data_IF_283986365609
#
_entry.id   IF_283986365609
#
_cell.length_a   1.000
_cell.length_b   1.000
_cell.length_c   1.000
_cell.angle_alpha   90.00
_cell.angle_beta   90.00
_cell.angle_gamma   90.00
#
_symmetry.space_group_name_H-M   'P 1'
#
loop_
_entity.id
_entity.type
_entity.pdbx_description
1 polymer ?
#
# COMPACT_ATOMS: atom_id res chain seq x y z
N UNK A 1 -20.13 -6.51 23.61
CA UNK A 1 -18.73 -6.09 24.27
C UNK A 1 -17.98 -5.04 23.41
N UNK A 2 -17.40 -4.07 24.10
CA UNK A 2 -16.70 -3.10 23.64
C UNK A 2 -15.56 -3.69 22.82
N UNK A 3 -15.09 -4.78 22.18
CA UNK A 3 -13.81 -4.87 21.90
C UNK A 3 -13.68 -4.95 20.25
N UNK A 4 -13.60 -4.18 19.60
CA UNK A 4 -13.31 -3.56 18.23
C UNK A 4 -12.33 -2.52 17.64
N UNK A 5 -11.60 -1.49 18.37
CA UNK A 5 -11.28 -0.96 18.26
C UNK A 5 -9.67 -0.71 18.92
N UNK A 6 -8.88 -1.38 17.96
CA UNK A 6 -7.39 -1.82 18.26
C UNK A 6 -6.78 -0.06 18.86
N UNK A 7 -5.88 -0.55 19.72
CA UNK A 7 -5.49 0.51 20.45
C UNK A 7 -4.94 1.44 19.33
N UNK A 8 -5.04 3.14 19.53
CA UNK A 8 -4.57 4.25 18.78
C UNK A 8 -3.04 4.04 19.00
N UNK A 9 -2.34 3.82 17.85
CA UNK A 9 -0.61 3.89 18.30
C UNK A 9 0.25 5.33 17.82
N UNK A 10 1.07 5.69 18.14
CA UNK A 10 2.22 6.55 17.59
C UNK A 10 2.58 6.21 16.28
N UNK A 11 2.41 6.78 14.61
CA UNK A 11 3.38 6.15 14.36
C UNK A 11 4.35 7.50 13.72
N UNK A 12 5.68 6.82 13.89
CA UNK A 12 6.62 7.25 13.47
C UNK A 12 7.67 6.68 11.79
N UNK A 13 7.54 7.86 10.66
CA UNK A 13 8.18 7.43 9.60
C UNK A 13 9.26 8.32 9.21
N UNK A 14 10.10 7.92 8.63
CA UNK A 14 11.25 8.82 7.32
C UNK A 14 10.99 8.52 6.16
N UNK A 15 10.91 10.11 5.78
CA UNK A 15 10.70 10.46 4.37
C UNK A 15 11.81 9.80 3.33
N UNK A 16 11.36 9.61 2.70
CA UNK A 16 12.47 8.57 1.29
C UNK A 16 13.81 9.22 0.78
N UNK A 17 13.15 10.57 0.03
CA UNK A 17 14.08 11.08 -0.82
C UNK A 17 14.42 12.71 0.24
N UNK A 18 14.78 12.79 1.61
CA UNK A 18 15.53 13.87 2.32
C UNK A 18 15.74 14.93 1.35
N UNK A 19 16.00 15.11 0.87
CA UNK A 19 16.66 16.27 -0.16
C UNK A 19 15.38 16.57 -1.26
N UNK A 20 14.59 16.30 -1.89
CA UNK A 20 13.82 16.50 -2.32
C UNK A 20 12.37 17.03 -1.79
N UNK A 21 12.58 16.85 -0.91
CA UNK A 21 11.44 17.58 0.62
C UNK A 21 12.00 18.37 1.31
N UNK A 22 12.99 18.50 1.23
CA UNK A 22 13.69 20.03 2.12
C UNK A 22 13.03 21.11 2.37
N UNK A 23 11.99 21.24 1.51
CA UNK A 23 10.97 22.08 1.03
C UNK A 23 9.37 21.87 1.32
N UNK A 24 9.25 20.73 1.95
CA UNK A 24 7.99 20.07 2.31
C UNK A 24 7.59 20.83 3.45
N UNK A 25 6.23 21.40 3.31
CA UNK A 25 5.38 21.51 4.62
C UNK A 25 5.73 20.64 5.85
N UNK A 26 5.42 21.43 6.89
CA UNK A 26 5.59 21.44 8.44
C UNK A 26 4.39 20.13 8.84
N UNK A 27 2.99 20.56 8.15
CA UNK A 27 2.06 19.80 8.01
C UNK A 27 2.26 18.74 6.75
N UNK A 28 1.64 17.73 7.61
CA UNK A 28 2.03 16.19 6.20
C UNK A 28 0.51 15.43 6.76
N UNK A 29 0.23 14.55 5.41
CA UNK A 29 -0.92 13.76 5.88
C UNK A 29 -0.63 12.61 5.66
N UNK A 30 -1.47 11.59 6.62
CA UNK A 30 -1.53 9.88 7.09
C UNK A 30 -2.33 9.27 5.68
N UNK A 31 -2.17 8.75 4.58
CA UNK A 31 -3.01 8.29 3.76
C UNK A 31 -3.12 7.00 3.48
N UNK A 32 -3.96 6.66 3.77
CA UNK A 32 -4.50 4.88 3.56
C UNK A 32 -5.59 4.69 1.95
N UNK A 33 -5.18 3.91 1.73
CA UNK A 33 -5.51 3.90 0.29
C UNK A 33 -7.09 3.10 -0.03
N UNK A 34 -7.70 3.57 -0.36
CA UNK A 34 -9.46 3.56 -0.58
C UNK A 34 -9.65 3.97 -1.98
N UNK A 35 -10.92 3.20 -2.51
CA UNK A 35 -11.41 3.40 -4.02
C UNK A 35 -10.14 3.78 -4.95
N UNK A 36 -9.44 2.99 -5.12
CA UNK A 36 -8.20 3.60 -6.11
C UNK A 36 -7.34 4.41 -5.92
N UNK A 37 -7.38 5.00 -4.73
CA UNK A 37 -6.18 6.24 -4.70
C UNK A 37 -6.18 6.53 -2.81
N UNK A 38 -5.13 7.16 -2.74
CA UNK A 38 -4.17 7.17 -1.46
C UNK A 38 -5.42 8.46 -0.67
N UNK A 39 -6.03 8.34 0.54
CA UNK A 39 -6.76 9.61 1.07
C UNK A 39 -6.28 9.61 2.10
N UNK A 40 -6.24 11.19 2.78
CA UNK A 40 -5.45 11.50 4.35
C UNK A 40 -6.66 10.96 5.06
N UNK A 41 -6.07 10.16 6.14
CA UNK A 41 -7.12 10.11 6.98
C UNK A 41 -6.25 10.71 8.35
N UNK A 42 -5.27 11.07 9.02
CA UNK A 42 -4.70 11.92 9.42
C UNK A 42 -4.11 12.84 9.19
N UNK A 43 -3.95 13.86 10.23
CA UNK A 43 -2.34 15.03 9.97
C UNK A 43 -1.41 15.26 11.04
N UNK A 44 -0.70 15.08 10.29
CA UNK A 44 0.82 14.91 11.46
C UNK A 44 1.58 16.23 11.11
N UNK A 45 2.93 15.98 11.80
CA UNK A 45 4.08 16.74 11.79
C UNK A 45 5.51 16.50 10.81
N UNK A 46 5.36 17.51 10.22
CA UNK A 46 7.00 16.91 9.90
C UNK A 46 8.43 17.83 10.56
N UNK A 47 8.89 17.14 10.92
CA UNK A 47 10.58 17.57 11.15
C UNK A 47 11.57 17.27 10.83
N UNK A 48 12.47 17.87 9.48
CA UNK A 48 13.54 17.50 8.82
C UNK A 48 13.25 16.27 8.07
N UNK A 49 13.65 15.15 8.48
CA UNK A 49 13.32 13.65 7.89
C UNK A 49 12.62 12.89 8.58
N UNK A 50 12.18 13.02 9.90
CA UNK A 50 10.51 11.74 10.28
C UNK A 50 9.30 12.72 10.32
N UNK A 51 8.72 12.07 9.82
CA UNK A 51 6.87 12.51 9.82
C UNK A 51 6.49 11.71 11.86
N UNK A 52 5.50 12.30 12.31
CA UNK A 52 4.89 11.69 13.13
C UNK A 52 2.82 12.30 13.61
N UNK A 53 3.03 11.35 13.27
CA UNK A 53 1.21 10.84 13.90
C UNK A 53 1.01 10.37 15.28
N UNK A 54 -0.02 11.11 15.78
CA UNK A 54 -0.63 10.50 17.28
C UNK A 54 -1.24 9.58 17.26
N UNK A 55 -1.72 9.00 17.70
CA UNK A 55 -3.11 8.54 18.21
C UNK A 55 -3.68 7.66 16.62
N UNK A 56 -3.22 7.43 15.67
CA UNK A 56 -4.07 6.53 14.80
C UNK A 56 -4.42 5.01 15.11
N UNK A 57 -4.96 4.39 14.11
CA UNK A 57 -5.53 3.21 13.98
C UNK A 57 -4.00 2.53 13.42
N UNK A 58 -3.47 1.83 14.03
CA UNK A 58 -2.24 0.71 13.33
C UNK A 58 -2.74 -0.02 12.42
N UNK A 59 -2.01 -1.27 12.68
CA UNK A 59 -2.19 -2.62 11.67
C UNK A 59 -3.05 -2.46 10.25
N UNK A 60 -2.80 -1.18 9.50
CA UNK A 60 -3.20 -0.87 8.24
C UNK A 60 -1.84 -0.38 7.15
N UNK A 61 -1.86 -0.51 5.75
CA UNK A 61 -1.13 0.14 5.10
C UNK A 61 -1.19 1.91 4.65
N UNK A 62 -0.28 2.64 5.10
CA UNK A 62 -0.46 4.12 4.85
C UNK A 62 0.61 4.22 3.91
N UNK A 63 0.64 5.43 3.75
CA UNK A 63 1.76 6.71 2.53
C UNK A 63 1.59 8.10 2.99
N UNK A 64 2.59 8.56 3.23
CA UNK A 64 2.60 10.24 3.92
C UNK A 64 2.63 11.30 2.64
N UNK A 65 2.18 11.95 2.89
CA UNK A 65 1.89 13.12 1.42
C UNK A 65 1.86 14.33 2.53
N UNK A 66 2.42 15.56 1.66
CA UNK A 66 1.95 16.93 1.74
C UNK A 66 0.97 17.37 0.64
N UNK A 67 0.36 18.66 0.37
CA UNK A 67 0.15 19.18 -0.65
C UNK A 67 0.70 20.73 -1.02
N UNK A 68 1.38 20.94 -1.80
CA UNK A 68 2.10 21.70 -1.86
C UNK A 68 1.65 22.64 -2.52
N UNK A 69 0.38 21.80 -3.42
CA UNK A 69 -0.95 22.92 -4.46
C UNK A 69 -2.00 22.21 -3.67
N UNK A 70 -2.95 23.23 -3.64
CA UNK A 70 -4.71 23.01 -2.89
C UNK A 70 -5.09 21.47 -4.00
N UNK A 71 -5.09 20.41 -2.77
CA UNK A 71 -5.86 18.89 -3.25
C UNK A 71 -5.00 17.63 -4.45
N UNK A 72 -3.31 18.53 -4.65
CA UNK A 72 -2.87 18.00 -4.99
C UNK A 72 -1.51 16.48 -4.40
N UNK A 73 -2.04 15.62 -3.73
CA UNK A 73 -0.94 14.93 -2.61
C UNK A 73 0.15 15.15 -3.88
N UNK A 74 1.63 15.11 -2.82
CA UNK A 74 3.04 14.85 -3.27
C UNK A 74 3.68 13.90 -2.45
N UNK A 75 3.95 12.54 -2.27
CA UNK A 75 4.20 11.69 -1.30
C UNK A 75 5.07 11.39 -0.73
N UNK A 76 5.61 11.88 -0.15
CA UNK A 76 6.84 11.77 0.79
C UNK A 76 7.62 10.52 1.28
N UNK A 77 6.90 9.27 1.23
CA UNK A 77 7.23 8.07 1.18
C UNK A 77 7.20 7.02 0.36
N UNK A 78 7.43 5.86 0.43
CA UNK A 78 6.73 4.86 -0.23
C UNK A 78 5.46 4.35 0.82
N UNK A 79 4.71 3.54 0.48
CA UNK A 79 3.98 3.15 0.92
C UNK A 79 4.63 2.14 2.63
N UNK A 80 3.53 1.92 3.47
CA UNK A 80 4.24 1.08 4.58
C UNK A 80 3.03 0.38 5.55
N UNK A 81 3.19 -0.15 5.65
CA UNK A 81 2.86 -1.16 6.89
C UNK A 81 2.96 -0.57 8.54
N UNK A 82 1.98 0.45 8.80
CA UNK A 82 2.35 0.15 10.36
C UNK A 82 1.48 -1.23 11.53
N UNK A 83 2.21 -1.88 12.17
CA UNK A 83 1.29 -2.82 12.67
C UNK A 83 0.89 -2.18 13.88
N UNK A 84 0.10 -3.25 14.84
CA UNK A 84 -0.44 -2.73 16.09
C UNK A 84 0.01 -2.21 17.14
N UNK A 85 1.52 -1.95 16.97
CA UNK A 85 2.70 -0.81 17.98
C UNK A 85 3.26 0.30 17.27
N UNK A 86 2.74 0.21 16.29
CA UNK A 86 3.14 1.64 15.33
C UNK A 86 4.81 1.66 14.76
N UNK A 87 5.27 0.18 14.72
CA UNK A 87 6.12 -0.37 13.86
C UNK A 87 5.83 0.09 12.31
N UNK A 88 7.34 0.44 11.60
CA UNK A 88 6.83 0.39 10.21
C UNK A 88 7.41 0.06 9.95
N UNK A 89 6.81 -1.13 8.38
CA UNK A 89 8.26 -1.57 7.39
C UNK A 89 7.44 -1.17 6.09
N UNK A 90 8.25 -0.61 5.24
CA UNK A 90 8.08 0.06 4.06
C UNK A 90 8.15 -1.19 2.68
N UNK A 91 7.26 -0.48 2.22
CA UNK A 91 6.80 -1.39 0.58
C UNK A 91 8.00 -1.00 -0.45
N UNK A 92 9.17 -1.02 -0.63
CA UNK A 92 9.67 -0.87 -1.18
C UNK A 92 10.26 -1.92 -2.36
N UNK A 93 9.87 -2.41 -3.49
CA UNK A 93 10.08 -3.21 -4.47
C UNK A 93 11.21 -3.12 -4.70
N UNK A 94 12.00 -4.35 -5.26
CA UNK A 94 13.23 -5.27 -5.40
C UNK A 94 13.10 -5.89 -6.81
N UNK A 95 13.23 -5.38 -8.32
CA UNK A 95 12.73 -5.52 -9.00
C UNK A 95 13.96 -6.21 -10.09
N UNK A 96 14.72 -6.84 -9.22
CA UNK A 96 15.99 -7.35 -9.32
C UNK A 96 16.23 -8.94 -8.64
N UNK A 97 15.11 -9.17 -7.81
CA UNK A 97 14.49 -9.71 -6.58
C UNK A 97 12.87 -10.08 -7.07
N UNK A 98 12.74 -11.39 -7.82
CA UNK A 98 11.41 -11.85 -8.28
C UNK A 98 11.09 -13.16 -7.09
N UNK A 99 9.52 -12.96 -6.86
CA UNK A 99 8.77 -14.51 -6.09
C UNK A 99 7.97 -15.15 -7.57
N UNK A 100 7.96 -16.14 -7.38
CA UNK A 100 6.44 -16.48 -7.78
C UNK A 100 5.12 -16.55 -7.08
N UNK A 101 4.35 -16.37 -7.74
CA UNK A 101 3.11 -16.65 -6.75
C UNK A 101 1.43 -17.17 -7.74
N UNK A 102 0.97 -18.20 -7.60
CA UNK A 102 -0.35 -18.79 -8.46
C UNK A 102 -1.47 -17.95 -7.37
N UNK A 103 -2.42 -17.20 -7.88
CA UNK A 103 -3.41 -16.80 -7.77
C UNK A 103 -4.92 -17.58 -7.84
N UNK A 104 -5.83 -18.01 -7.13
CA UNK A 104 -7.04 -18.91 -7.30
C UNK A 104 -7.66 -17.79 -7.93
N UNK A 105 -8.27 -18.43 -9.42
CA UNK A 105 -9.36 -17.70 -10.06
C UNK A 105 -10.81 -17.70 -9.34
N UNK A 106 -12.04 -16.46 -9.23
CA UNK A 106 -12.76 -16.42 -8.75
C UNK A 106 -13.92 -17.90 -9.62
N UNK A 107 -14.55 -18.43 -9.23
CA UNK A 107 -15.74 -19.32 -9.54
C UNK A 107 -16.38 -18.48 -11.39
N UNK A 108 -16.42 -17.05 -10.61
CA UNK A 108 -17.76 -16.74 -11.29
C UNK A 108 -16.76 -15.75 -12.42
N UNK A 109 -15.81 -15.79 -12.65
CA UNK A 109 -14.96 -14.87 -13.35
C UNK A 109 -13.45 -15.64 -13.51
N UNK A 110 -13.62 -17.29 -14.15
CA UNK A 110 -12.65 -18.43 -14.36
C UNK A 110 -12.00 -17.98 -16.39
N UNK A 111 -12.62 -16.90 -16.47
CA UNK A 111 -12.60 -16.90 -18.55
C UNK A 111 -12.11 -15.43 -18.17
N UNK A 112 -11.48 -14.77 -17.55
CA UNK A 112 -11.35 -13.47 -17.64
C UNK A 112 -9.56 -13.07 -16.71
N UNK A 113 -8.53 -12.85 -17.47
CA UNK A 113 -7.24 -12.54 -17.10
C UNK A 113 -7.52 -11.55 -15.52
N UNK A 114 -6.62 -11.83 -14.91
CA UNK A 114 -6.51 -10.88 -13.39
C UNK A 114 -5.63 -10.03 -13.99
N UNK A 115 -5.50 -8.66 -13.31
CA UNK A 115 -4.79 -7.72 -13.70
C UNK A 115 -3.93 -7.44 -12.41
N UNK A 116 -3.06 -7.43 -12.11
CA UNK A 116 -1.91 -7.66 -10.99
C UNK A 116 -1.06 -6.83 -10.71
N UNK A 117 -0.71 -5.27 -10.36
CA UNK A 117 -0.27 -4.28 -10.22
C UNK A 117 0.61 -4.51 -9.21
N UNK A 118 1.72 -3.81 -8.69
CA UNK A 118 2.72 -3.49 -7.80
C UNK A 118 2.97 -1.75 -7.30
N UNK A 119 3.08 -1.21 -6.02
CA UNK A 119 3.66 0.02 -6.53
C UNK A 119 4.86 0.43 -6.69
N UNK A 120 4.98 1.35 -7.89
CA UNK A 120 6.32 1.58 -8.51
C UNK A 120 6.71 2.79 -8.00
N UNK A 121 7.71 2.66 -7.03
CA UNK A 121 7.87 4.01 -5.99
C UNK A 121 8.97 4.85 -7.03
N UNK A 122 9.37 4.68 -8.06
CA UNK A 122 9.63 6.11 -8.82
C UNK A 122 8.86 6.46 -9.10
N UNK A 123 7.96 5.88 -10.15
CA UNK A 123 6.85 6.60 -10.42
C UNK A 123 5.40 7.18 -9.41
N UNK A 124 5.43 6.66 -8.50
CA UNK A 124 4.50 7.43 -7.01
C UNK A 124 3.21 6.42 -7.77
N UNK A 125 3.33 5.63 -8.76
CA UNK A 125 1.91 5.13 -9.10
C UNK A 125 2.07 3.36 -9.23
N UNK A 126 0.42 2.73 -9.09
CA UNK A 126 1.13 1.02 -9.65
C UNK A 126 1.33 0.98 -11.35
N UNK A 127 2.37 0.29 -11.30
CA UNK A 127 2.28 -0.62 -12.72
C UNK A 127 2.14 -1.95 -12.68
N UNK A 128 1.41 -2.18 -14.18
CA UNK A 128 1.07 -3.64 -14.60
C UNK A 128 2.18 -4.80 -14.04
N UNK A 129 1.83 -5.54 -13.34
CA UNK A 129 2.67 -7.06 -13.81
C UNK A 129 1.76 -7.86 -14.84
N UNK A 130 2.55 -8.31 -15.76
CA UNK A 130 2.41 -9.15 -16.78
C UNK A 130 2.21 -10.53 -16.16
N UNK A 131 1.31 -11.79 -16.64
CA UNK A 131 1.34 -12.74 -15.78
C UNK A 131 1.90 -13.77 -16.89
N UNK A 132 2.80 -15.31 -16.61
CA UNK A 132 3.24 -15.89 -17.10
C UNK A 132 2.48 -16.84 -17.34
N UNK A 133 1.11 -17.24 -16.91
CA UNK A 133 0.12 -18.50 -17.10
C UNK A 133 -0.83 -18.24 -16.98
N UNK A 134 -2.10 -19.11 -17.50
CA UNK A 134 -3.13 -19.14 -16.81
C UNK A 134 -4.15 -19.79 -17.54
N UNK A 135 -4.57 -20.79 -15.68
CA UNK A 135 -5.08 -21.97 -15.82
C UNK A 135 -6.56 -21.89 -15.63
N UNK A 136 -7.35 -22.70 -15.80
CA UNK A 136 -9.37 -22.27 -15.74
C UNK A 136 -9.15 -22.31 -14.31
N UNK A 137 -8.95 -22.26 -13.23
CA UNK A 137 -9.02 -21.88 -11.77
C UNK A 137 -7.79 -21.00 -11.36
N UNK A 138 -6.84 -20.87 -12.04
CA UNK A 138 -5.80 -20.49 -11.51
C UNK A 138 -4.83 -19.10 -12.53
N UNK A 139 -4.19 -18.31 -12.15
CA UNK A 139 -2.94 -17.42 -12.83
C UNK A 139 -2.19 -17.06 -12.33
N UNK A 140 -0.83 -17.12 -12.47
CA UNK A 140 0.27 -17.37 -12.13
C UNK A 140 1.32 -16.17 -12.88
N UNK A 141 1.93 -16.04 -11.74
CA UNK A 141 3.13 -14.94 -12.15
C UNK A 141 4.58 -15.42 -11.70
N UNK A 142 5.61 -14.90 -12.19
CA UNK A 142 6.90 -15.32 -11.76
C UNK A 142 7.96 -13.89 -11.57
N UNK A 143 7.77 -12.54 -12.04
CA UNK A 143 8.02 -11.88 -12.17
C UNK A 143 7.66 -10.77 -11.07
N UNK A 144 6.74 -10.71 -10.24
CA UNK A 144 7.03 -10.52 -8.94
C UNK A 144 7.20 -9.87 -7.81
N UNK A 145 8.16 -8.45 -7.83
CA UNK A 145 9.16 -7.84 -7.14
C UNK A 145 9.09 -7.98 -5.12
N UNK A 146 10.16 -8.91 -4.77
CA UNK A 146 9.88 -8.99 -3.56
C UNK A 146 9.83 -7.56 -2.76
N UNK A 147 8.96 -7.18 -1.57
CA UNK A 147 8.50 -6.56 -0.72
C UNK A 147 7.78 -5.98 -1.37
N UNK A 148 7.09 -5.64 -2.45
CA UNK A 148 6.19 -5.49 -3.41
C UNK A 148 4.80 -5.17 -2.43
N UNK A 149 4.04 -3.84 -2.57
CA UNK A 149 2.69 -3.75 -2.54
C UNK A 149 2.39 -3.91 -3.53
N UNK A 150 1.26 -4.57 -3.36
CA UNK A 150 0.21 -5.24 -4.72
C UNK A 150 -1.31 -4.38 -4.58
N UNK A 151 -1.98 -4.64 -5.70
CA UNK A 151 -3.19 -4.19 -5.66
C UNK A 151 -3.19 -5.04 -6.86
N UNK A 152 -4.54 -6.26 -7.14
CA UNK A 152 -5.51 -6.17 -7.89
C UNK A 152 -6.70 -5.68 -8.45
N UNK A 153 -6.74 -5.27 -9.48
CA UNK A 153 -7.99 -5.53 -10.47
C UNK A 153 -9.00 -6.15 -11.03
N UNK A 154 -9.89 -6.97 -10.89
CA UNK A 154 -10.85 -7.84 -11.37
C UNK A 154 -11.68 -6.63 -12.45
N UNK A 155 -12.01 -7.22 -13.48
CA UNK A 155 -12.91 -6.42 -14.85
C UNK A 155 -14.50 -6.54 -14.00
N UNK A 156 -14.98 -5.53 -13.76
CA UNK A 156 -16.56 -5.43 -13.27
C UNK A 156 -17.12 -5.44 -12.24
N UNK A 157 -16.23 -5.30 -11.03
CA UNK A 157 -16.89 -5.25 -9.75
C UNK A 157 -15.71 -3.98 -8.91
N UNK A 158 -16.07 -3.35 -7.90
CA UNK A 158 -15.57 -2.39 -7.45
C UNK A 158 -15.44 -3.04 -5.84
N UNK A 159 -15.65 -4.25 -5.91
CA UNK A 159 -15.82 -5.15 -4.50
C UNK A 159 -14.39 -5.78 -4.67
N UNK A 160 -13.62 -5.30 -3.39
CA UNK A 160 -11.89 -5.90 -2.97
C UNK A 160 -11.21 -4.75 -3.87
N UNK A 161 -11.21 -3.94 -3.47
CA UNK A 161 -10.21 -3.33 -3.58
C UNK A 161 -8.71 -2.94 -3.12
N UNK A 162 -8.08 -3.60 -2.07
CA UNK A 162 -7.51 -3.32 -1.17
C UNK A 162 -6.40 -3.88 -2.12
N UNK A 163 -5.54 -2.47 -1.25
CA UNK A 163 -3.85 -3.50 -1.74
C UNK A 163 -3.46 -4.16 -0.43
N UNK A 164 -2.16 -4.98 -1.03
CA UNK A 164 -1.78 -6.43 -0.11
C UNK A 164 -0.56 -7.00 -0.23
N UNK A 165 0.03 -7.29 0.38
CA UNK A 165 1.55 -8.33 -0.35
C UNK A 165 1.37 -9.70 0.14
N UNK A 166 2.63 -9.66 -0.20
CA UNK A 166 2.91 -11.34 0.09
C UNK A 166 4.03 -11.43 0.97
N UNK A 167 3.65 -12.65 2.13
CA UNK A 167 4.52 -12.93 3.06
C UNK A 167 4.15 -14.51 3.21
N UNK A 168 5.58 -15.09 3.35
CA UNK A 168 5.92 -16.44 3.20
C UNK A 168 4.48 -17.40 2.57
N UNK A 169 4.55 -16.64 1.32
CA UNK A 169 4.08 -17.59 0.12
C UNK A 169 2.05 -17.76 0.69
N UNK A 170 1.72 -16.40 1.06
CA UNK A 170 0.42 -15.95 1.69
C UNK A 170 0.31 -14.37 1.01
N UNK A 171 -1.09 -14.29 0.91
CA UNK A 171 -1.83 -13.09 0.83
C UNK A 171 -1.81 -12.50 1.78
N UNK A 172 -1.27 -11.32 2.13
CA UNK A 172 -1.98 -10.93 3.39
C UNK A 172 -2.54 -9.39 3.02
N UNK A 173 -3.86 -9.25 3.67
CA UNK A 173 -4.84 -7.78 3.55
C UNK A 173 -5.05 -7.48 4.29
N UNK A 174 -4.85 -6.32 4.95
CA UNK A 174 -5.55 -5.69 5.81
C UNK A 174 -7.25 -5.32 7.00
N UNK A 175 -7.45 -5.07 7.33
CA UNK A 175 -8.59 -5.14 7.76
C UNK A 175 -9.16 -3.33 7.60
N UNK A 176 -9.42 -3.13 7.11
CA UNK A 176 -10.20 -1.74 7.50
C UNK A 176 -11.27 -2.35 8.56
N UNK A 177 -10.89 -1.62 9.60
CA UNK A 177 -12.28 -1.56 10.83
C UNK A 177 -13.34 -0.60 10.05
N UNK A 178 -14.22 -1.27 9.73
CA UNK A 178 -15.66 -0.69 9.53
C UNK A 178 -16.41 0.51 10.66
#
# INVERSE_FOLDING_TARGET
SMEYLDRPVDVRVSTDRIREFAHASGQVYLCAYNYYKWEPVAVGCRTDTACLFRQVGGDNIFIVADSPAAGQLRFLTAPFHADAHGHVRKFIPRPERTQAFTFPKRKRLLKRPYTLHYWDVEKAAFSLLEYSSTADSTQSYTNIPENALLWFTVPDRIVNQRVFFLENDSVITMNLIR
#
